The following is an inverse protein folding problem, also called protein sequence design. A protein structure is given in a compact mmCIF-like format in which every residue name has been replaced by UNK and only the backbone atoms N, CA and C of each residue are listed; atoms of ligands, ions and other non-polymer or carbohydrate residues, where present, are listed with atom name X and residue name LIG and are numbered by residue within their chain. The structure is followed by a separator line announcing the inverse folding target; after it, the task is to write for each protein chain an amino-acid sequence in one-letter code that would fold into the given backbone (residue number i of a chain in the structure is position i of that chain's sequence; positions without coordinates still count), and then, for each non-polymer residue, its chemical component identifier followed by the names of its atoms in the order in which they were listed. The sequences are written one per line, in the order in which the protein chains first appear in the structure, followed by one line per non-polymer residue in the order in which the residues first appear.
data_IF_666156612359
#
_entry.id   IF_666156612359
#
_cell.length_a   1.000
_cell.length_b   1.000
_cell.length_c   1.000
_cell.angle_alpha   90.00
_cell.angle_beta   90.00
_cell.angle_gamma   90.00
#
_symmetry.space_group_name_H-M   'P 1'
#
loop_
_entity.id
_entity.type
_entity.pdbx_description
1 polymer ?
#
# COMPACT_ATOMS: atom_id res chain seq x y z
N UNK A 1 -9.62 -0.63 10.04
CA UNK A 1 -8.27 -1.16 10.35
C UNK A 1 -7.19 -0.60 10.40
N UNK A 2 -6.80 -0.94 11.76
CA UNK A 2 -5.80 -0.58 12.48
C UNK A 2 -3.84 -0.86 12.17
N UNK A 3 -3.18 -0.15 11.66
CA UNK A 3 -2.12 -0.86 11.26
C UNK A 3 -0.71 -0.07 11.88
N UNK A 4 -0.13 -1.25 12.71
CA UNK A 4 0.57 -0.11 13.98
C UNK A 4 2.22 0.14 13.45
N UNK A 5 2.93 0.68 13.49
CA UNK A 5 3.83 1.12 13.32
C UNK A 5 5.24 1.13 14.91
N UNK A 6 5.88 1.44 15.07
CA UNK A 6 7.12 1.78 15.96
C UNK A 6 6.93 3.24 16.69
N UNK A 7 6.52 4.37 15.67
CA UNK A 7 6.86 5.53 16.04
C UNK A 7 5.13 6.06 15.56
N UNK A 8 4.07 5.29 15.52
CA UNK A 8 2.79 5.73 15.24
C UNK A 8 1.87 4.97 14.51
N UNK A 9 0.75 4.99 14.55
CA UNK A 9 -0.42 4.33 13.76
C UNK A 9 -1.04 5.15 12.58
N UNK A 10 -2.13 4.33 11.94
CA UNK A 10 -2.84 4.21 10.82
C UNK A 10 -3.97 3.64 11.14
N UNK A 11 -5.60 4.02 11.19
CA UNK A 11 -6.49 3.40 10.33
C UNK A 11 -7.34 3.81 9.26
N UNK A 12 -7.87 3.28 8.85
CA UNK A 12 -8.63 2.90 7.90
C UNK A 12 -9.28 1.72 6.70
N UNK A 13 -9.89 1.95 5.95
CA UNK A 13 -10.63 1.14 4.81
C UNK A 13 -10.04 0.28 3.82
N UNK A 14 -10.28 -0.92 3.40
CA UNK A 14 -9.48 -1.64 2.65
C UNK A 14 -10.48 -1.42 1.13
N UNK A 15 -9.69 -0.66 0.37
CA UNK A 15 -10.40 -0.24 -0.97
C UNK A 15 -9.73 -1.05 -2.00
N UNK A 16 -10.39 -1.38 -3.33
CA UNK A 16 -10.31 -1.40 -4.54
C UNK A 16 -9.98 -0.56 -5.89
N UNK A 17 -9.19 -0.30 -6.83
CA UNK A 17 -8.94 0.66 -7.39
C UNK A 17 -7.84 0.39 -8.29
N UNK A 18 -7.90 1.47 -9.58
CA UNK A 18 -6.57 0.70 -10.47
C UNK A 18 -5.42 2.42 -10.28
N UNK A 19 -4.37 0.99 -9.91
CA UNK A 19 -3.14 2.18 -9.93
C UNK A 19 -2.31 2.40 -10.92
N UNK A 20 -1.81 3.87 -11.05
CA UNK A 20 -1.12 3.51 -12.92
C UNK A 20 0.05 3.90 -11.24
N UNK A 21 1.29 3.41 -11.57
CA UNK A 21 2.89 3.85 -11.18
C UNK A 21 3.99 3.31 -12.29
N UNK A 22 4.73 3.97 -12.34
CA UNK A 22 5.73 4.23 -13.77
C UNK A 22 5.77 3.78 -14.88
N UNK A 23 4.73 4.06 -15.44
CA UNK A 23 4.11 3.77 -16.82
C UNK A 23 3.63 2.33 -16.79
N UNK A 24 3.29 2.05 -15.52
CA UNK A 24 2.58 0.53 -15.59
C UNK A 24 0.94 0.76 -15.05
N UNK A 25 -0.06 0.24 -15.03
CA UNK A 25 -1.65 -0.25 -15.15
C UNK A 25 -1.71 -1.13 -14.26
N UNK A 26 -1.82 -0.89 -13.28
CA UNK A 26 -2.46 -2.12 -12.46
C UNK A 26 -3.90 -1.98 -11.91
N UNK A 27 -4.89 -2.94 -12.40
CA UNK A 27 -6.04 -2.78 -12.52
C UNK A 27 -6.73 -3.69 -11.03
N UNK A 28 -7.48 -3.51 -10.61
CA UNK A 28 -8.16 -4.23 -9.47
C UNK A 28 -7.25 -4.22 -8.28
N UNK A 29 -6.04 -3.17 -8.04
CA UNK A 29 -5.51 -3.55 -6.67
C UNK A 29 -6.23 -3.12 -5.63
N UNK A 30 -5.97 -3.78 -4.77
CA UNK A 30 -6.60 -3.45 -3.20
C UNK A 30 -5.89 -2.73 -2.42
N UNK A 31 -5.80 -1.64 -1.26
CA UNK A 31 -4.56 -1.53 -0.95
C UNK A 31 -5.67 -0.57 0.49
N UNK A 32 -5.29 0.46 1.20
CA UNK A 32 -5.70 0.72 2.41
C UNK A 32 -5.85 2.23 2.08
N UNK A 33 -7.12 2.75 2.54
CA UNK A 33 -7.14 4.14 2.37
C UNK A 33 -7.02 4.86 3.64
N UNK A 34 -6.84 5.91 4.08
CA UNK A 34 -6.59 6.51 5.18
C UNK A 34 -7.26 7.21 5.68
N UNK A 35 -8.13 6.76 6.69
CA UNK A 35 -9.48 7.61 8.05
C UNK A 35 -8.92 8.45 8.69
N UNK A 36 -7.61 8.00 9.23
CA UNK A 36 -7.59 8.95 10.05
C UNK A 36 -5.48 8.23 10.49
N UNK A 37 -4.73 9.23 10.82
CA UNK A 37 -3.38 8.63 10.78
C UNK A 37 -2.38 9.61 12.32
N UNK A 38 -1.68 9.04 12.46
CA UNK A 38 -0.79 9.61 14.01
C UNK A 38 -0.26 10.99 13.39
N UNK A 39 -0.11 11.73 13.82
CA UNK A 39 0.41 12.99 14.09
C UNK A 39 1.59 12.99 12.99
N UNK A 40 2.71 12.09 13.45
CA UNK A 40 4.21 12.07 12.77
C UNK A 40 3.53 11.56 11.42
N UNK A 41 2.90 10.79 10.59
CA UNK A 41 2.68 11.29 9.49
C UNK A 41 1.98 12.94 8.71
N UNK A 42 1.65 13.48 9.22
CA UNK A 42 1.40 14.80 9.00
C UNK A 42 2.96 15.52 8.78
N UNK A 43 3.78 15.13 9.58
CA UNK A 43 5.33 16.13 9.62
C UNK A 43 6.02 15.66 8.18
N UNK A 44 5.82 14.45 8.03
CA UNK A 44 6.79 13.38 6.45
C UNK A 44 6.28 14.39 5.63
N UNK A 45 7.35 14.39 3.84
CA UNK A 45 7.11 14.44 3.00
C UNK A 45 6.62 13.65 2.08
N UNK A 46 6.18 12.64 2.51
CA UNK A 46 5.51 11.60 1.62
C UNK A 46 3.86 11.42 2.30
N UNK A 47 2.96 10.92 1.12
CA UNK A 47 1.79 11.08 1.70
C UNK A 47 1.45 9.49 1.82
N UNK A 48 1.99 8.34 1.62
CA UNK A 48 1.78 7.01 1.68
C UNK A 48 2.67 6.04 1.51
N UNK A 49 2.78 4.91 1.37
CA UNK A 49 3.61 3.69 1.72
C UNK A 49 3.09 3.05 0.41
N UNK A 50 4.00 2.18 -0.33
CA UNK A 50 4.03 1.00 -1.19
C UNK A 50 4.47 -0.30 -0.50
N UNK A 51 4.01 -1.13 -0.25
CA UNK A 51 4.45 -2.65 0.35
C UNK A 51 5.20 -3.20 -1.04
N UNK A 52 6.04 -3.08 -0.88
CA UNK A 52 6.89 -4.37 -1.92
C UNK A 52 7.90 -5.89 -1.30
N UNK A 53 7.34 -6.14 -0.31
CA UNK A 53 7.38 -7.23 0.84
C UNK A 53 6.57 -8.29 0.08
N UNK A 54 6.96 -9.49 0.32
CA UNK A 54 6.16 -11.18 -0.13
C UNK A 54 4.63 -10.76 0.43
N UNK A 55 3.80 -11.60 -0.12
CA UNK A 55 2.63 -11.11 0.21
C UNK A 55 1.79 -12.16 1.09
N UNK A 56 2.98 -12.67 2.18
CA UNK A 56 2.53 -13.68 3.13
C UNK A 56 3.18 -12.94 4.51
N UNK A 57 3.28 -11.54 3.91
CA UNK A 57 3.25 -10.26 5.03
C UNK A 57 2.72 -9.10 5.14
N UNK A 58 1.32 -9.36 4.30
CA UNK A 58 0.62 -8.48 4.03
C UNK A 58 -0.57 -9.00 5.49
N UNK A 59 -0.82 -7.61 6.44
CA UNK A 59 -1.75 -7.28 7.01
C UNK A 59 -3.06 -8.06 7.07
N UNK A 60 -3.11 -8.00 5.61
CA UNK A 60 -4.57 -8.49 5.04
C UNK A 60 -4.98 -9.24 4.37
N UNK A 61 -3.96 -10.27 4.37
CA UNK A 61 -3.43 -11.43 3.25
C UNK A 61 -4.36 -11.22 1.72
N UNK A 62 -4.19 -9.92 1.74
CA UNK A 62 -4.37 -9.38 0.46
C UNK A 62 -3.29 -9.56 -0.25
N UNK A 63 -3.08 -10.59 -1.63
CA UNK A 63 -1.74 -10.28 -2.23
C UNK A 63 -1.75 -9.04 -2.69
N UNK A 64 -0.70 -8.09 -2.54
CA UNK A 64 -0.12 -7.01 -2.72
C UNK A 64 -0.33 -7.48 -4.17
N UNK A 65 -0.70 -7.25 -5.80
CA UNK A 65 0.00 -7.53 -6.74
C UNK A 65 0.94 -6.46 -7.43
N UNK A 66 1.78 -6.08 -6.26
CA UNK A 66 2.72 -5.25 -6.70
C UNK A 66 3.98 -6.54 -7.19
N UNK A 67 3.68 -7.92 -7.12
CA UNK A 67 4.05 -9.33 -8.13
C UNK A 67 4.29 -8.50 -9.58
N UNK A 68 2.95 -8.67 -10.05
CA UNK A 68 2.98 -7.87 -11.18
C UNK A 68 3.88 -6.60 -12.07
N UNK A 69 4.63 -5.41 -11.04
CA UNK A 69 5.64 -4.97 -11.44
C UNK A 69 6.59 -5.25 -11.92
N UNK A 70 7.55 -6.57 -11.19
CA UNK A 70 8.45 -7.35 -11.62
C UNK A 70 8.38 -8.12 -12.68
N UNK A 71 7.19 -9.20 -12.82
CA UNK A 71 6.59 -9.51 -14.07
C UNK A 71 6.66 -8.92 -15.18
N UNK A 72 6.52 -7.68 -15.45
CA UNK A 72 6.43 -6.89 -16.32
C UNK A 72 7.54 -6.29 -16.81
N UNK A 73 8.49 -5.63 -16.01
CA UNK A 73 10.17 -5.56 -16.01
C UNK A 73 10.74 -6.53 -16.50
N UNK A 74 10.44 -7.70 -16.72
CA UNK A 74 11.16 -8.82 -17.56
C UNK A 74 10.46 -9.23 -18.51
N UNK A 75 11.13 -8.18 -20.02
CA UNK A 75 10.70 -8.40 -21.24
C UNK A 75 11.59 -8.62 -22.19
#
# INVERSE_FOLDING_TARGET
MLVLYGSGWYDGQLVKDTISFAGMTIEQQEFLSADDIADIFGYMRFDGIIGLAQPALSITNVNPDVSKLWSSAVK
#
